data_IF_790253236638
#
_entry.id   IF_790253236638
#
_cell.length_a   1.000
_cell.length_b   1.000
_cell.length_c   1.000
_cell.angle_alpha   90.00
_cell.angle_beta   90.00
_cell.angle_gamma   90.00
#
_symmetry.space_group_name_H-M   'P 1'
#
loop_
_entity.id
_entity.type
_entity.pdbx_description
1 polymer ?
#
# COMPACT_ATOMS: atom_id res chain seq x y z
N UNK A 1 -32.10 -25.46 12.72
CA UNK A 1 -30.73 -26.15 13.37
C UNK A 1 -29.29 -25.84 12.62
N UNK A 2 -28.85 -24.77 13.03
CA UNK A 2 -27.61 -23.95 12.89
C UNK A 2 -26.56 -25.58 12.78
N UNK A 3 -26.14 -25.80 11.47
CA UNK A 3 -25.03 -26.89 11.01
C UNK A 3 -23.56 -26.88 12.31
N UNK A 4 -23.37 -28.02 12.48
CA UNK A 4 -22.03 -27.89 13.68
C UNK A 4 -20.78 -27.56 12.80
N UNK A 5 -20.60 -27.58 11.52
CA UNK A 5 -20.08 -26.65 10.27
C UNK A 5 -20.42 -25.04 10.78
N UNK A 6 -21.32 -24.51 10.68
CA UNK A 6 -22.09 -23.44 10.59
C UNK A 6 -21.02 -22.41 12.26
N UNK A 7 -21.45 -23.80 12.71
CA UNK A 7 -20.48 -22.93 14.93
C UNK A 7 -19.07 -22.91 14.63
N UNK A 8 -18.46 -23.82 14.25
CA UNK A 8 -17.20 -24.24 14.05
C UNK A 8 -16.60 -23.08 13.01
N UNK A 9 -17.08 -22.43 12.18
CA UNK A 9 -16.62 -21.42 11.40
C UNK A 9 -16.32 -20.00 12.42
N UNK A 10 -14.89 -19.79 12.70
CA UNK A 10 -14.46 -18.75 13.19
C UNK A 10 -15.09 -17.50 13.32
N UNK A 11 -16.19 -16.58 12.85
CA UNK A 11 -16.48 -15.45 13.11
C UNK A 11 -17.86 -16.01 14.08
N UNK A 12 -18.35 -17.27 13.99
CA UNK A 12 -19.15 -17.53 15.08
C UNK A 12 -18.41 -17.90 16.57
N UNK A 13 -17.58 -18.76 16.37
CA UNK A 13 -16.70 -18.78 17.50
C UNK A 13 -15.77 -17.78 18.47
N UNK A 14 -15.83 -17.29 17.48
CA UNK A 14 -15.33 -16.03 18.16
C UNK A 14 -16.74 -15.13 19.01
N UNK A 15 -17.58 -14.85 18.57
CA UNK A 15 -18.83 -14.85 18.77
C UNK A 15 -19.12 -15.20 20.77
N UNK A 16 -18.24 -16.66 20.54
CA UNK A 16 -18.77 -17.47 22.13
C UNK A 16 -17.62 -17.04 23.25
N UNK A 17 -16.50 -16.52 23.04
CA UNK A 17 -15.38 -16.26 23.44
C UNK A 17 -15.27 -15.05 24.27
N UNK A 18 -14.64 -15.55 25.73
CA UNK A 18 -14.63 -14.54 26.45
C UNK A 18 -14.42 -13.14 26.14
N UNK A 19 -14.77 -11.79 26.98
CA UNK A 19 -14.19 -10.67 26.63
C UNK A 19 -12.48 -10.48 26.32
N UNK A 20 -11.97 -11.01 26.86
CA UNK A 20 -10.41 -11.20 26.34
C UNK A 20 -10.16 -12.11 25.64
N UNK A 21 -10.86 -12.99 25.33
CA UNK A 21 -10.40 -14.18 24.18
C UNK A 21 -10.86 -13.12 22.80
N UNK A 22 -12.34 -12.54 22.68
CA UNK A 22 -12.23 -11.16 21.52
C UNK A 22 -11.48 -10.28 21.34
N UNK A 23 -10.83 -9.60 22.34
CA UNK A 23 -9.65 -9.28 22.60
C UNK A 23 -8.13 -9.39 21.82
N UNK A 24 -7.71 -10.77 22.30
CA UNK A 24 -6.59 -11.60 21.72
C UNK A 24 -7.40 -11.60 20.28
N UNK A 25 -8.43 -12.33 19.47
CA UNK A 25 -8.49 -12.62 18.14
C UNK A 25 -9.11 -11.61 17.30
N UNK A 26 -8.54 -11.52 16.38
CA UNK A 26 -9.47 -10.46 15.33
C UNK A 26 -9.66 -11.32 14.46
N UNK A 27 -10.74 -11.29 14.37
CA UNK A 27 -11.89 -12.53 13.48
C UNK A 27 -12.30 -11.20 12.45
N UNK A 28 -12.24 -9.90 12.30
CA UNK A 28 -12.98 -8.88 11.55
C UNK A 28 -12.84 -9.52 9.97
N UNK A 29 -13.51 -9.75 9.26
CA UNK A 29 -13.75 -9.99 7.78
C UNK A 29 -13.03 -9.14 6.74
N UNK A 30 -11.70 -8.86 7.27
CA UNK A 30 -11.25 -7.86 6.93
C UNK A 30 -10.05 -8.91 5.29
N UNK A 31 -9.51 -8.40 4.32
CA UNK A 31 -8.73 -8.63 3.21
C UNK A 31 -7.35 -8.81 4.01
N UNK A 32 -6.66 -9.47 3.15
CA UNK A 32 -5.29 -9.68 3.31
C UNK A 32 -4.40 -8.28 3.56
N UNK A 33 -4.51 -7.57 2.38
CA UNK A 33 -4.01 -6.14 2.70
C UNK A 33 -4.54 -5.42 3.27
N UNK A 34 -6.20 -5.11 3.92
CA UNK A 34 -6.14 -4.34 5.10
C UNK A 34 -5.78 -5.15 6.45
N UNK A 35 -5.76 -5.81 6.88
CA UNK A 35 -4.63 -6.25 7.60
C UNK A 35 -3.37 -6.22 8.08
N UNK A 36 -2.42 -6.03 6.67
CA UNK A 36 -1.49 -5.96 7.19
C UNK A 36 -0.91 -4.51 7.24
N UNK A 37 -2.05 -3.75 6.07
CA UNK A 37 -1.94 -2.42 6.37
C UNK A 37 -2.39 -1.58 7.79
N UNK A 38 -3.20 -2.44 8.61
CA UNK A 38 -3.12 -2.23 10.16
C UNK A 38 -2.21 -2.19 10.72
N UNK A 39 -1.03 -3.24 10.34
CA UNK A 39 0.23 -3.05 11.55
C UNK A 39 0.96 -2.45 11.09
N UNK A 40 0.69 -1.19 10.22
CA UNK A 40 1.54 -0.01 9.81
C UNK A 40 1.27 0.98 11.08
N UNK A 41 2.34 1.79 11.20
CA UNK A 41 2.62 2.73 11.85
C UNK A 41 1.39 3.95 10.94
N UNK A 42 0.64 4.87 11.87
CA UNK A 42 -0.16 5.74 10.89
C UNK A 42 0.36 6.83 9.84
N UNK A 43 1.69 7.08 10.13
CA UNK A 43 2.03 7.55 8.96
C UNK A 43 1.98 6.53 7.38
N UNK A 44 2.64 5.30 7.90
CA UNK A 44 3.19 4.90 6.81
C UNK A 44 1.73 4.10 6.22
N UNK A 45 0.57 3.68 7.15
CA UNK A 45 -0.94 3.25 6.42
C UNK A 45 -1.44 4.74 5.74
N UNK A 46 -1.00 5.55 6.10
CA UNK A 46 -1.59 7.07 5.12
C UNK A 46 -1.03 7.14 3.74
N UNK A 47 0.52 7.02 3.92
CA UNK A 47 1.15 7.01 2.46
C UNK A 47 0.52 5.30 1.86
N UNK A 48 0.47 4.24 2.16
CA UNK A 48 -0.09 3.41 1.31
C UNK A 48 -1.49 3.74 0.96
N UNK A 49 -2.49 3.92 1.60
CA UNK A 49 -3.63 4.37 1.05
C UNK A 49 -3.55 5.41 0.40
N UNK A 50 -2.82 6.49 -0.06
CA UNK A 50 -2.70 7.43 -0.66
C UNK A 50 -1.54 6.59 -2.19
N UNK A 51 -1.02 5.93 -1.92
CA UNK A 51 -0.37 4.97 -3.03
C UNK A 51 -1.52 3.68 -3.97
N UNK A 52 -1.97 3.05 -3.56
CA UNK A 52 -2.90 2.68 -3.66
C UNK A 52 -4.15 3.26 -4.70
N UNK A 53 -4.69 4.18 -4.02
CA UNK A 53 -5.28 5.49 -4.63
C UNK A 53 -4.86 6.04 -5.54
N UNK A 54 -4.05 6.49 -5.94
CA UNK A 54 -2.86 6.93 -7.07
C UNK A 54 -2.49 6.23 -8.35
N UNK A 55 -2.31 4.65 -7.87
CA UNK A 55 -1.77 3.76 -8.94
C UNK A 55 -2.93 3.15 -9.57
N UNK A 56 -4.35 3.09 -8.92
CA UNK A 56 -5.24 2.99 -9.27
C UNK A 56 -6.00 3.69 -10.30
N UNK A 57 -5.92 5.55 -10.13
CA UNK A 57 -6.33 5.82 -10.74
C UNK A 57 -5.68 6.65 -11.89
N UNK A 58 -4.03 6.46 -11.62
CA UNK A 58 -3.14 6.62 -12.58
C UNK A 58 -2.19 6.00 -13.32
N UNK A 59 -1.89 4.97 -12.94
CA UNK A 59 -1.18 3.96 -13.40
C UNK A 59 -2.08 2.87 -14.26
N UNK A 60 -2.91 1.84 -13.19
CA UNK A 60 -3.85 1.22 -14.05
C UNK A 60 -4.18 1.64 -15.17
N UNK A 61 -5.25 2.63 -15.57
CA UNK A 61 -5.59 2.71 -16.80
C UNK A 61 -4.35 2.48 -18.14
N UNK A 62 -2.93 2.83 -17.67
CA UNK A 62 -2.17 3.44 -19.03
C UNK A 62 -1.34 1.98 -18.61
N UNK A 63 -1.57 1.03 -17.76
CA UNK A 63 -0.45 -0.12 -17.34
C UNK A 63 -0.25 -0.80 -18.72
N UNK A 64 -1.06 -1.28 -19.21
CA UNK A 64 -1.51 -2.03 -20.25
C UNK A 64 -0.80 -1.68 -21.56
N UNK A 65 -0.84 -0.41 -21.72
CA UNK A 65 -0.55 0.58 -23.14
C UNK A 65 1.36 0.48 -22.38
N UNK A 66 1.63 0.77 -21.67
CA UNK A 66 3.06 1.38 -20.62
C UNK A 66 3.57 -0.32 -21.40
N UNK A 67 3.14 -1.46 -20.69
CA UNK A 67 3.97 -2.81 -20.91
C UNK A 67 3.97 -3.15 -22.28
N UNK A 68 2.94 -3.12 -23.41
CA UNK A 68 3.20 -3.59 -24.56
C UNK A 68 3.14 -2.64 -25.60
N UNK A 69 3.78 -1.15 -25.20
CA UNK A 69 4.60 -0.04 -26.17
C UNK A 69 5.83 0.73 -24.93
N UNK A 70 6.54 -0.21 -24.33
CA UNK A 70 7.48 0.53 -23.79
C UNK A 70 8.16 1.31 -23.91
N UNK A 71 8.89 0.68 -25.51
CA UNK A 71 9.47 2.18 -26.07
C UNK A 71 9.29 3.45 -26.44
N UNK A 72 8.26 3.27 -26.48
CA UNK A 72 7.07 4.71 -27.16
C UNK A 72 5.93 5.20 -25.93
N UNK A 73 6.24 4.73 -25.06
CA UNK A 73 5.46 4.95 -23.72
C UNK A 73 6.17 6.22 -23.00
N UNK A 74 5.22 7.77 -23.14
CA UNK A 74 5.72 8.75 -22.33
C UNK A 74 5.01 8.61 -21.12
N UNK A 75 6.23 8.41 -20.00
CA UNK A 75 6.13 8.35 -19.06
C UNK A 75 6.30 9.43 -18.10
N UNK A 76 6.84 10.34 -18.53
CA UNK A 76 7.24 11.57 -18.13
C UNK A 76 6.07 12.38 -17.66
N UNK A 77 5.07 12.57 -18.10
CA UNK A 77 3.87 13.10 -17.64
C UNK A 77 2.85 12.84 -16.16
N UNK A 78 3.05 10.67 -16.08
CA UNK A 78 2.37 10.63 -15.11
C UNK A 78 3.48 10.01 -13.88
N UNK A 79 5.16 10.40 -14.25
CA UNK A 79 6.08 11.00 -13.53
C UNK A 79 5.94 11.99 -12.59
N UNK A 80 6.05 12.94 -13.39
CA UNK A 80 5.58 14.34 -12.85
C UNK A 80 4.54 14.51 -12.19
N UNK A 81 3.37 14.11 -12.31
CA UNK A 81 2.24 13.97 -11.51
C UNK A 81 2.73 13.03 -9.94
N UNK A 82 2.84 12.34 -10.32
CA UNK A 82 3.74 11.43 -9.09
C UNK A 82 3.93 12.08 -7.77
N UNK A 83 5.39 12.53 -8.91
CA UNK A 83 6.21 13.70 -8.07
C UNK A 83 5.65 15.13 -7.06
N UNK A 84 4.83 15.44 -8.04
CA UNK A 84 3.72 16.67 -7.34
C UNK A 84 2.71 15.97 -6.21
N UNK A 85 2.47 14.56 -6.33
CA UNK A 85 1.87 14.02 -5.11
C UNK A 85 2.74 13.53 -3.98
N UNK A 86 4.10 14.01 -3.72
CA UNK A 86 5.09 14.16 -3.02
C UNK A 86 5.85 12.35 -3.31
N UNK A 87 5.29 11.55 -3.88
CA UNK A 87 5.23 10.10 -4.04
C UNK A 87 6.42 9.74 -4.42
N UNK A 88 7.55 10.95 -5.02
CA UNK A 88 8.76 10.29 -5.10
C UNK A 88 10.18 11.22 -4.45
N UNK A 89 9.43 11.53 -3.39
CA UNK A 89 10.29 12.77 -2.07
C UNK A 89 10.03 12.03 -0.94
N UNK A 90 10.08 10.42 -0.53
CA UNK A 90 9.25 9.70 0.74
C UNK A 90 10.59 9.46 1.66
N UNK A 91 11.65 9.72 0.44
CA UNK A 91 12.86 9.30 1.18
C UNK A 91 13.71 10.71 1.77
N UNK A 92 13.29 11.54 2.08
CA UNK A 92 13.23 12.77 2.57
C UNK A 92 12.35 13.38 3.55
N UNK A 93 12.16 13.67 4.66
CA UNK A 93 11.66 14.41 5.71
C UNK A 93 11.48 15.91 5.09
N UNK A 94 10.06 16.42 5.98
CA UNK A 94 9.95 17.79 5.23
C UNK A 94 10.95 18.54 5.97
N UNK A 95 11.28 19.95 5.69
CA UNK A 95 10.50 20.57 4.72
C UNK A 95 11.43 20.04 2.84
N UNK A 96 12.18 19.05 2.75
CA UNK A 96 13.14 18.55 1.88
C UNK A 96 12.18 17.74 0.38
N UNK A 97 11.61 16.58 1.81
CA UNK A 97 10.43 15.90 0.88
C UNK A 97 9.04 15.93 1.97
N UNK A 98 8.73 14.86 1.28
CA UNK A 98 7.06 14.46 2.14
C UNK A 98 7.16 13.39 3.04
N UNK A 99 8.39 12.36 3.44
CA UNK A 99 8.30 11.18 4.33
C UNK A 99 7.31 11.38 5.70
N UNK A 100 6.92 10.66 6.20
CA UNK A 100 6.38 10.77 7.88
C UNK A 100 7.67 10.31 8.81
N UNK A 101 7.91 11.73 9.60
CA UNK A 101 8.43 11.32 10.29
C UNK A 101 8.65 10.13 10.77
N UNK A 102 7.81 9.95 11.75
CA UNK A 102 7.70 8.77 13.13
C UNK A 102 8.27 7.79 12.35
N UNK A 103 7.79 6.74 10.59
CA UNK A 103 7.96 5.69 10.16
C UNK A 103 9.64 6.08 9.84
N UNK A 104 9.76 6.98 9.41
CA UNK A 104 11.28 7.58 8.40
C UNK A 104 12.16 7.30 9.54
N UNK A 105 12.11 7.45 10.59
CA UNK A 105 13.01 7.41 12.09
C UNK A 105 13.35 5.94 12.23
N UNK A 106 12.22 5.21 12.18
CA UNK A 106 12.22 3.49 12.44
C UNK A 106 13.03 2.43 10.99
N UNK A 107 12.62 3.40 9.62
CA UNK A 107 13.56 3.27 8.16
C UNK A 107 13.31 4.31 7.13
N UNK A 108 14.49 4.96 6.40
CA UNK A 108 14.34 5.71 5.76
C UNK A 108 13.71 5.04 4.20
N UNK A 109 13.79 3.96 4.42
CA UNK A 109 12.97 3.22 2.82
C UNK A 109 11.83 2.56 2.94
N UNK A 110 11.16 2.61 4.02
CA UNK A 110 10.08 1.29 4.39
C UNK A 110 8.80 2.23 4.20
N UNK A 111 8.47 3.77 4.02
CA UNK A 111 7.88 4.48 2.82
C UNK A 111 7.56 4.03 1.36
N UNK A 112 9.28 3.87 1.05
CA UNK A 112 8.94 4.18 -0.56
C UNK A 112 8.95 2.42 -0.99
N UNK A 113 9.17 1.92 0.20
CA UNK A 113 8.85 0.43 0.02
C UNK A 113 7.44 -0.12 -0.21
N UNK A 114 7.09 0.50 0.59
CA UNK A 114 5.16 0.67 0.70
C UNK A 114 4.60 1.55 -0.14
N UNK A 115 4.91 2.18 -1.00
CA UNK A 115 4.77 2.93 -2.74
C UNK A 115 4.84 2.07 -3.54
N UNK A 116 5.96 1.55 -3.79
CA UNK A 116 6.30 0.89 -4.49
C UNK A 116 5.58 -0.50 -5.16
N UNK A 117 5.27 -0.69 -3.78
CA UNK A 117 4.25 -2.51 -3.33
C UNK A 117 2.93 -1.94 -4.15
N UNK A 118 2.45 -0.82 -3.76
CA UNK A 118 1.35 -0.95 -4.01
C UNK A 118 1.01 -0.09 -6.00
N UNK A 119 2.42 0.24 -6.24
CA UNK A 119 2.55 0.82 -7.66
C UNK A 119 2.69 -0.92 -8.50
N UNK A 120 3.59 -1.03 -7.69
CA UNK A 120 4.20 -2.34 -8.55
C UNK A 120 2.77 -3.55 -8.85
N UNK A 121 1.59 -3.56 -8.27
CA UNK A 121 0.42 -4.17 -7.96
C UNK A 121 -0.16 -4.09 -9.50
N UNK A 122 0.10 -2.49 -9.34
CA UNK A 122 -0.95 -2.26 -10.71
C UNK A 122 -0.06 -2.61 -12.16
N UNK A 123 1.31 -1.87 -11.84
CA UNK A 123 2.31 -2.18 -13.17
C UNK A 123 3.26 -2.36 -12.53
N UNK A 124 4.02 -3.41 -12.84
CA UNK A 124 5.25 -3.75 -12.51
C UNK A 124 6.57 -2.97 -13.59
N UNK A 125 6.44 -2.78 -14.36
CA UNK A 125 7.37 -2.40 -15.50
C UNK A 125 7.22 -0.33 -15.12
N UNK A 126 6.26 0.22 -14.44
CA UNK A 126 5.96 1.79 -14.16
C UNK A 126 6.33 1.65 -12.58
N UNK A 127 6.30 1.04 -11.65
CA UNK A 127 6.90 0.64 -10.75
C UNK A 127 8.01 0.66 -10.48
N UNK A 128 8.80 -0.06 -10.87
CA UNK A 128 10.49 -0.17 -11.31
C UNK A 128 10.81 1.26 -11.27
N UNK A 129 10.22 1.87 -12.40
CA UNK A 129 11.11 3.11 -13.54
C UNK A 129 10.60 4.18 -12.16
N UNK A 130 9.32 3.93 -11.22
CA UNK A 130 9.02 5.30 -10.37
C UNK A 130 10.37 4.65 -9.30
N UNK A 131 10.46 3.50 -8.52
CA UNK A 131 11.33 3.16 -7.59
C UNK A 131 12.53 3.77 -7.88
N UNK A 132 13.02 3.65 -9.39
CA UNK A 132 14.89 3.77 -9.75
C UNK A 132 15.18 4.99 -9.57
N UNK A 133 14.48 5.94 -9.23
CA UNK A 133 15.15 6.85 -8.91
C UNK A 133 15.57 7.43 -6.98
N UNK A 134 14.92 6.41 -6.83
CA UNK A 134 15.65 5.96 -5.32
C UNK A 134 17.00 5.77 -5.16
N UNK A 135 17.44 4.82 -6.23
CA UNK A 135 19.05 4.78 -6.57
C UNK A 135 20.19 5.78 -6.26
N UNK A 136 19.78 6.83 -6.83
CA UNK A 136 20.40 7.96 -6.88
C UNK A 136 20.85 7.93 -8.70
#
# INVERSE_FOLDING_TARGET
MESLEDKLRMPNAAKRLSAIGRWLVDVRPLTLWQRDTMTLDRGARKWRKRALDFSRRHIRPVAFEADYHHKNFDVLPLMNLAARNGMLSVLMIPPLGRASVRPYLKSAVFQAALIGEEFSVESGGIGLLFMAHYLG
#
